data_IF_000147256856
#
_entry.id   IF_000147256856
#
_cell.length_a   1.000
_cell.length_b   1.000
_cell.length_c   1.000
_cell.angle_alpha   90.00
_cell.angle_beta   90.00
_cell.angle_gamma   90.00
#
_symmetry.space_group_name_H-M   'P 1'
#
loop_
_entity.id
_entity.type
_entity.pdbx_description
1 polymer ?
#
# COMPACT_ATOMS: atom_id res chain seq x y z
N UNK A 1 -1.91 -28.95 18.48
CA UNK A 1 -2.07 -27.49 17.65
C UNK A 1 -1.98 -26.45 18.54
N UNK A 2 -1.26 -25.45 18.73
CA UNK A 2 -1.45 -24.19 19.48
C UNK A 2 -2.23 -23.27 19.03
N UNK A 3 -3.24 -23.00 19.73
CA UNK A 3 -4.38 -22.19 19.58
C UNK A 3 -4.06 -21.06 19.12
N UNK A 4 -4.82 -20.74 17.85
CA UNK A 4 -4.47 -19.31 17.30
C UNK A 4 -5.15 -18.19 17.92
N UNK A 5 -4.28 -17.67 18.51
CA UNK A 5 -4.72 -16.48 19.59
C UNK A 5 -5.16 -14.98 18.53
N UNK A 6 -5.32 -15.46 16.97
CA UNK A 6 -6.06 -14.43 16.28
C UNK A 6 -7.07 -15.07 15.90
N UNK A 7 -7.69 -16.07 15.33
CA UNK A 7 -8.73 -16.77 14.65
C UNK A 7 -9.45 -16.21 13.30
N UNK A 8 -9.80 -14.87 13.38
CA UNK A 8 -10.71 -14.21 12.57
C UNK A 8 -9.46 -13.68 11.38
N UNK A 9 -8.31 -13.09 11.47
CA UNK A 9 -7.22 -12.59 10.72
C UNK A 9 -6.77 -14.21 10.35
N UNK A 10 -7.16 -15.09 10.36
CA UNK A 10 -6.58 -16.32 9.50
C UNK A 10 -8.11 -17.37 9.10
N UNK A 11 -8.95 -17.09 9.39
CA UNK A 11 -10.43 -16.99 8.56
C UNK A 11 -9.80 -17.35 6.61
N UNK A 12 -10.45 -17.99 6.60
CA UNK A 12 -10.52 -17.96 4.87
C UNK A 12 -11.66 -16.51 4.50
N UNK A 13 -11.43 -16.03 3.51
CA UNK A 13 -12.08 -14.73 2.95
C UNK A 13 -12.56 -14.88 1.55
N UNK A 14 -13.23 -13.85 0.70
CA UNK A 14 -13.54 -14.07 -0.60
C UNK A 14 -13.57 -12.70 -1.06
N UNK A 15 -12.88 -12.17 -2.31
CA UNK A 15 -13.12 -11.05 -3.22
C UNK A 15 -13.84 -11.35 -4.40
N UNK A 16 -15.07 -11.19 -4.60
CA UNK A 16 -15.81 -11.91 -6.13
C UNK A 16 -16.05 -13.55 -6.05
N UNK A 17 -15.52 -14.20 -6.94
CA UNK A 17 -14.98 -15.77 -6.84
C UNK A 17 -14.24 -16.04 -6.14
N UNK A 18 -13.34 -15.52 -5.90
CA UNK A 18 -11.80 -15.55 -5.27
C UNK A 18 -11.83 -15.81 -4.19
N UNK A 19 -11.13 -17.37 -3.56
CA UNK A 19 -11.00 -17.74 -2.39
C UNK A 19 -9.41 -17.07 -2.04
N UNK A 20 -9.40 -16.32 -0.80
CA UNK A 20 -8.56 -15.95 -0.39
C UNK A 20 -7.75 -16.52 1.29
N UNK A 21 -6.69 -17.18 1.40
CA UNK A 21 -6.85 -18.20 2.31
C UNK A 21 -6.75 -17.39 4.15
N UNK A 22 -6.81 -15.80 3.91
CA UNK A 22 -6.92 -15.76 5.60
C UNK A 22 -7.19 -14.23 4.96
N UNK A 23 -7.16 -13.06 6.14
CA UNK A 23 -7.91 -12.00 6.05
C UNK A 23 -6.91 -10.63 5.74
N UNK A 24 -5.59 -11.01 5.63
CA UNK A 24 -4.75 -10.23 5.44
C UNK A 24 -4.05 -10.01 4.16
N UNK A 25 -3.86 -8.19 3.79
CA UNK A 25 -3.89 -8.43 2.37
C UNK A 25 -2.47 -6.84 2.57
N UNK A 26 -1.72 -7.85 1.57
CA UNK A 26 -0.19 -6.79 1.61
C UNK A 26 -1.18 -5.62 0.40
N UNK A 27 -1.69 -4.41 0.59
CA UNK A 27 -1.91 -3.22 0.06
C UNK A 27 -0.43 -3.09 -0.54
N UNK A 28 -1.12 -2.09 -1.99
CA UNK A 28 -0.42 -1.62 -2.85
C UNK A 28 0.81 -0.26 -2.32
N UNK A 29 1.27 -0.02 -2.88
CA UNK A 29 2.16 1.30 -2.26
C UNK A 29 3.16 1.11 -3.50
N UNK A 30 3.33 2.81 -4.07
CA UNK A 30 4.84 3.04 -4.63
C UNK A 30 6.40 2.36 -4.30
N UNK A 31 6.60 1.33 -4.70
CA UNK A 31 7.75 0.74 -4.30
C UNK A 31 9.11 1.29 -4.95
N UNK A 32 8.99 1.66 -5.89
CA UNK A 32 10.07 2.39 -7.26
C UNK A 32 11.20 1.44 -7.07
N UNK A 33 10.42 0.46 -7.70
CA UNK A 33 11.66 -0.82 -7.89
C UNK A 33 11.40 -1.23 -9.35
N UNK A 34 11.03 -0.45 -9.91
CA UNK A 34 10.48 -0.57 -11.34
C UNK A 34 12.31 -0.29 -11.81
N UNK A 35 12.56 -0.61 -13.18
CA UNK A 35 13.41 -0.43 -13.90
C UNK A 35 12.98 1.05 -14.68
N UNK A 36 14.00 2.00 -15.27
CA UNK A 36 14.01 2.94 -16.23
C UNK A 36 13.12 3.47 -17.07
N UNK A 37 12.89 2.14 -17.42
CA UNK A 37 12.00 1.64 -18.58
C UNK A 37 10.27 1.32 -17.80
N UNK A 38 10.38 1.39 -16.63
CA UNK A 38 8.84 1.20 -16.02
C UNK A 38 8.60 -0.58 -16.29
N UNK A 39 9.77 -1.38 -16.52
CA UNK A 39 9.21 -2.44 -16.43
C UNK A 39 9.71 -3.36 -15.06
N UNK A 40 9.28 -4.56 -15.18
CA UNK A 40 9.19 -5.20 -14.09
C UNK A 40 10.82 -6.31 -13.61
N UNK A 41 11.58 -5.48 -12.99
CA UNK A 41 12.97 -6.05 -12.70
C UNK A 41 12.85 -7.14 -11.58
N UNK A 42 14.22 -7.62 -11.18
CA UNK A 42 14.23 -8.85 -10.31
C UNK A 42 14.04 -8.55 -8.77
N UNK A 43 14.41 -7.23 -8.75
CA UNK A 43 13.87 -6.79 -7.32
C UNK A 43 12.36 -6.82 -6.94
N UNK A 44 11.68 -6.08 -7.96
CA UNK A 44 10.43 -6.27 -7.98
C UNK A 44 9.65 -7.53 -7.73
N UNK A 45 9.59 -8.52 -8.32
CA UNK A 45 9.95 -9.78 -8.50
C UNK A 45 10.00 -10.45 -7.22
N UNK A 46 11.35 -10.13 -6.67
CA UNK A 46 11.62 -10.71 -5.41
C UNK A 46 10.90 -10.37 -4.13
N UNK A 47 10.50 -8.87 -3.95
CA UNK A 47 9.76 -8.17 -3.42
C UNK A 47 8.46 -8.36 -3.17
N UNK A 48 8.07 -8.76 -4.56
CA UNK A 48 6.36 -9.95 -4.73
C UNK A 48 6.25 -11.07 -3.85
N UNK A 49 7.63 -11.79 -4.07
CA UNK A 49 8.01 -13.17 -3.36
C UNK A 49 7.79 -12.86 -2.42
N UNK A 50 8.64 -11.99 -1.69
CA UNK A 50 8.88 -11.99 -0.35
C UNK A 50 7.56 -12.08 0.65
N UNK A 51 6.42 -10.52 0.25
CA UNK A 51 5.57 -9.89 0.57
C UNK A 51 4.21 -11.50 0.54
N UNK A 52 4.71 -12.40 -0.36
CA UNK A 52 3.80 -13.83 0.15
C UNK A 52 3.89 -14.93 0.77
N UNK A 53 5.92 -14.87 0.58
CA UNK A 53 6.05 -15.76 1.35
C UNK A 53 5.96 -16.09 2.68
N UNK A 54 5.95 -14.14 3.13
CA UNK A 54 5.54 -13.74 4.53
C UNK A 54 4.22 -13.92 5.31
N UNK A 55 3.42 -14.70 4.74
CA UNK A 55 2.03 -15.28 4.61
C UNK A 55 0.52 -14.31 4.30
N UNK A 56 1.07 -12.84 3.69
CA UNK A 56 -0.60 -12.27 3.00
C UNK A 56 -1.33 -13.43 2.09
N UNK A 57 -2.69 -13.30 2.25
CA UNK A 57 -3.46 -13.80 1.44
C UNK A 57 -3.82 -13.45 0.07
N UNK A 58 -3.63 -11.93 0.08
CA UNK A 58 -3.18 -11.38 -1.31
C UNK A 58 -2.39 -10.23 -1.41
N UNK A 59 -1.65 -10.06 -2.36
CA UNK A 59 -0.20 -9.16 -2.27
C UNK A 59 -0.69 -8.54 -3.58
N UNK A 60 -0.68 -6.96 -3.26
CA UNK A 60 -0.97 -5.72 -4.61
C UNK A 60 0.43 -5.30 -4.32
N UNK A 61 1.62 -5.41 -5.38
CA UNK A 61 2.91 -5.06 -5.23
C UNK A 61 3.00 -3.92 -5.33
N UNK A 62 2.97 -2.76 -6.17
CA UNK A 62 3.29 -1.70 -6.87
C UNK A 62 1.87 -0.51 -7.12
N UNK A 63 1.84 -0.09 -7.70
CA UNK A 63 0.71 0.70 -8.64
C UNK A 63 1.21 0.45 -9.96
N UNK A 64 0.45 0.94 -10.46
CA UNK A 64 0.74 0.16 -12.18
C UNK A 64 0.03 1.22 -13.56
N UNK A 65 1.00 2.13 -14.03
CA UNK A 65 0.60 3.27 -14.53
C UNK A 65 -0.53 2.22 -16.23
N UNK A 66 -1.15 3.02 -16.50
CA UNK A 66 -2.11 2.44 -17.59
C UNK A 66 -1.92 3.03 -19.06
N UNK A 67 -0.67 4.15 -18.87
CA UNK A 67 0.25 5.11 -19.95
C UNK A 67 1.40 5.21 -19.32
N UNK A 68 2.77 5.40 -20.48
CA UNK A 68 3.60 5.97 -20.00
C UNK A 68 3.48 6.97 -19.23
N UNK A 69 4.01 7.41 -18.70
CA UNK A 69 3.99 8.73 -17.41
C UNK A 69 5.15 9.22 -17.03
N UNK A 70 5.57 8.32 -16.19
CA UNK A 70 6.70 8.68 -14.93
C UNK A 70 7.55 7.40 -15.03
N UNK A 71 8.87 7.33 -15.07
CA UNK A 71 9.94 6.54 -15.15
C UNK A 71 9.75 5.58 -13.83
N UNK A 72 9.03 5.98 -12.73
CA UNK A 72 9.27 5.32 -11.29
C UNK A 72 8.31 4.31 -10.75
N UNK A 73 7.04 3.85 -11.72
CA UNK A 73 6.01 3.01 -11.13
C UNK A 73 6.03 1.38 -12.44
N UNK A 74 5.36 0.68 -12.39
CA UNK A 74 4.81 -0.97 -13.59
C UNK A 74 4.13 0.08 -14.14
N UNK A 75 4.47 -0.13 -15.49
CA UNK A 75 3.34 -0.20 -16.63
C UNK A 75 2.48 -1.52 -17.37
N UNK A 76 1.45 -0.92 -17.41
CA UNK A 76 0.80 -1.87 -18.41
C UNK A 76 0.16 -1.21 -19.57
N UNK A 77 0.69 -0.21 -20.22
CA UNK A 77 0.10 0.73 -21.14
C UNK A 77 0.59 0.09 -22.46
N UNK A 78 1.00 -1.02 -22.72
CA UNK A 78 1.15 -1.87 -23.82
C UNK A 78 1.65 -3.25 -24.03
N UNK A 79 1.63 -4.04 -24.47
CA UNK A 79 1.93 -5.71 -24.37
C UNK A 79 3.58 -5.88 -24.35
N UNK A 80 4.53 -5.26 -24.84
CA UNK A 80 5.46 -5.44 -24.20
C UNK A 80 5.88 -5.60 -22.59
N UNK A 81 4.96 -5.09 -21.65
CA UNK A 81 5.23 -4.90 -20.50
C UNK A 81 4.52 -6.39 -19.59
N UNK A 82 3.90 -7.11 -20.88
CA UNK A 82 3.19 -8.95 -20.24
C UNK A 82 4.07 -9.48 -19.33
N UNK A 83 5.21 -9.36 -20.27
CA UNK A 83 6.47 -10.46 -20.06
C UNK A 83 7.00 -10.40 -18.21
N UNK A 84 7.47 -9.12 -18.02
CA UNK A 84 7.75 -8.82 -16.72
C UNK A 84 6.87 -8.82 -15.73
N UNK A 85 5.34 -8.41 -15.61
CA UNK A 85 4.06 -8.72 -15.41
C UNK A 85 4.06 -9.90 -14.63
N UNK A 86 4.09 -10.89 -15.74
CA UNK A 86 3.61 -12.20 -15.60
C UNK A 86 4.70 -12.93 -14.72
N UNK A 87 5.98 -12.56 -14.77
CA UNK A 87 6.67 -13.49 -14.19
C UNK A 87 6.64 -12.53 -12.26
N UNK A 88 6.39 -11.82 -12.20
CA UNK A 88 5.75 -10.96 -10.52
C UNK A 88 4.58 -11.84 -10.77
N UNK A 89 3.42 -11.86 -11.07
CA UNK A 89 2.45 -12.39 -10.38
C UNK A 89 2.32 -13.93 -10.25
N UNK A 90 3.31 -14.66 -10.82
CA UNK A 90 4.17 -15.79 -11.05
C UNK A 90 4.44 -15.88 -9.43
N UNK A 91 5.49 -15.12 -9.12
CA UNK A 91 6.45 -15.31 -7.90
C UNK A 91 5.32 -15.29 -7.05
N UNK A 92 4.73 -14.31 -7.05
CA UNK A 92 3.36 -14.21 -6.31
C UNK A 92 2.57 -15.18 -5.50
N UNK A 93 2.29 -15.92 -6.53
CA UNK A 93 1.46 -17.27 -6.74
C UNK A 93 2.21 -18.49 -6.18
N UNK A 94 3.68 -18.52 -6.90
CA UNK A 94 4.44 -19.97 -5.73
C UNK A 94 4.27 -20.00 -4.99
N UNK A 95 3.92 -18.58 -3.76
CA UNK A 95 3.74 -18.61 -2.46
C UNK A 95 2.65 -18.60 -2.07
N UNK A 96 1.62 -19.31 -2.77
CA UNK A 96 0.06 -19.83 -2.57
C UNK A 96 -0.53 -18.49 -1.69
N UNK A 97 -0.02 -16.89 -2.34
CA UNK A 97 -0.68 -15.80 -2.31
C UNK A 97 -1.64 -15.01 -3.85
N UNK A 98 -2.62 -14.94 -3.98
CA UNK A 98 -3.42 -13.96 -5.26
C UNK A 98 -2.45 -12.82 -5.52
N UNK A 99 -1.94 -13.08 -6.71
CA UNK A 99 -1.76 -11.64 -7.51
C UNK A 99 -2.66 -10.34 -7.55
N UNK A 100 -2.51 -9.62 -7.01
CA UNK A 100 -3.49 -8.50 -7.67
C UNK A 100 -2.60 -7.58 -7.86
N UNK A 101 -3.19 -6.81 -8.86
CA UNK A 101 -2.25 -5.55 -9.98
C UNK A 101 -3.25 -4.09 -9.44
N UNK A 102 -2.63 -2.76 -8.88
CA UNK A 102 -3.01 -1.71 -8.72
C UNK A 102 -3.24 -0.96 -9.97
N UNK A 103 -3.93 -0.47 -10.57
CA UNK A 103 -3.80 0.36 -11.86
C UNK A 103 -4.10 2.18 -11.05
N UNK A 104 -3.25 2.57 -11.90
CA UNK A 104 -3.34 4.33 -11.41
C UNK A 104 -3.01 4.92 -13.01
N UNK A 105 -3.87 6.32 -12.57
CA UNK A 105 -3.37 7.49 -12.92
C UNK A 105 -2.88 8.72 -12.20
N UNK A 106 -1.83 9.58 -11.79
CA UNK A 106 -1.36 10.46 -11.12
C UNK A 106 -2.79 11.65 -10.89
N UNK A 107 -3.56 11.60 -11.93
CA UNK A 107 -3.92 12.72 -12.19
C UNK A 107 -3.39 14.28 -12.11
N UNK A 108 -3.70 15.09 -10.94
CA UNK A 108 -3.00 16.37 -10.51
C UNK A 108 -1.47 16.08 -9.49
N UNK A 109 -1.34 15.04 -8.98
CA UNK A 109 -0.52 14.71 -8.65
C UNK A 109 0.92 14.20 -9.64
N UNK A 110 0.84 13.84 -10.93
CA UNK A 110 1.23 13.81 -12.12
C UNK A 110 3.06 14.15 -11.81
N UNK A 111 3.14 15.75 -11.70
CA UNK A 111 4.30 16.24 -11.34
C UNK A 111 5.07 16.13 -10.39
N UNK A 112 4.25 15.75 -9.01
CA UNK A 112 4.95 15.55 -7.92
C UNK A 112 5.46 13.80 -8.03
N UNK A 113 4.89 12.82 -8.84
CA UNK A 113 5.49 11.92 -9.18
C UNK A 113 6.73 11.82 -9.78
N UNK A 114 7.35 13.15 -10.13
CA UNK A 114 8.22 12.52 -11.77
C UNK A 114 7.81 12.91 -13.14
N UNK A 115 5.98 13.26 -12.89
CA UNK A 115 5.64 13.04 -14.68
C UNK A 115 5.46 14.60 -15.32
N UNK A 116 5.41 14.87 -16.36
CA UNK A 116 5.30 15.79 -16.95
C UNK A 116 3.72 16.66 -17.85
N UNK A 117 3.52 15.39 -17.60
CA UNK A 117 2.08 15.40 -18.28
C UNK A 117 0.79 15.54 -17.33
N UNK A 118 0.70 16.80 -16.72
CA UNK A 118 -0.04 17.04 -15.22
C UNK A 118 -1.79 17.43 -15.98
N UNK A 119 -2.48 16.29 -15.65
CA UNK A 119 -3.73 16.59 -16.12
C UNK A 119 -4.85 16.21 -14.76
N UNK A 120 -6.24 17.01 -14.92
CA UNK A 120 -7.16 16.36 -14.09
C UNK A 120 -8.78 16.75 -14.24
N UNK A 121 -9.78 16.39 -13.64
CA UNK A 121 -10.92 16.96 -14.14
C UNK A 121 -11.14 18.70 -14.15
N UNK A 122 -10.27 19.34 -13.77
CA UNK A 122 -10.25 20.85 -13.61
C UNK A 122 -9.32 21.53 -13.26
N UNK A 123 -8.48 22.50 -13.71
CA UNK A 123 -7.30 23.73 -13.32
C UNK A 123 -7.29 23.55 -12.26
N UNK A 124 -7.50 22.78 -11.06
CA UNK A 124 -7.27 22.80 -9.53
C UNK A 124 -6.14 21.87 -9.14
N UNK A 125 -4.95 22.63 -8.34
CA UNK A 125 -4.09 21.90 -7.48
C UNK A 125 -4.33 22.14 -5.85
N UNK A 126 -3.77 21.51 -5.16
CA UNK A 126 -3.30 22.30 -3.90
C UNK A 126 -2.52 22.99 -3.57
N UNK A 127 -2.72 23.75 -2.88
CA UNK A 127 -2.26 25.48 -3.15
C UNK A 127 -0.71 25.34 -2.59
N UNK A 128 -0.77 24.56 -1.70
CA UNK A 128 0.86 25.02 -0.88
C UNK A 128 1.73 24.20 -2.04
N UNK A 129 1.44 23.16 -2.91
CA UNK A 129 2.70 22.34 -4.08
C UNK A 129 2.52 23.63 -5.02
N UNK A 130 1.39 24.34 -5.19
CA UNK A 130 1.34 25.71 -6.37
C UNK A 130 2.15 26.63 -6.11
N UNK A 131 2.63 27.12 -4.76
CA UNK A 131 3.26 28.01 -3.94
C UNK A 131 4.67 27.45 -4.15
N UNK A 132 4.90 26.25 -4.16
CA UNK A 132 6.40 25.42 -3.96
C UNK A 132 6.37 24.97 -5.92
N UNK A 133 6.03 25.25 -7.02
CA UNK A 133 6.08 25.12 -8.18
C UNK A 133 5.49 24.73 -8.72
N UNK A 134 4.67 23.66 -8.73
CA UNK A 134 3.94 22.70 -9.33
C UNK A 134 2.89 23.31 -10.76
N UNK A 135 2.78 22.72 -11.27
CA UNK A 135 2.11 22.87 -12.73
C UNK A 135 0.58 22.92 -12.44
N UNK A 136 0.07 23.86 -12.59
CA UNK A 136 -1.65 24.01 -12.76
C UNK A 136 -2.12 22.45 -13.68
N UNK A 137 -2.73 21.98 -13.23
CA UNK A 137 -3.15 20.80 -14.37
C UNK A 137 -4.21 21.13 -15.49
N UNK A 138 -3.88 20.68 -16.53
CA UNK A 138 -4.97 20.66 -17.79
C UNK A 138 -6.34 20.16 -17.56
N UNK A 139 -7.58 20.48 -17.41
CA UNK A 139 -8.38 19.69 -18.00
C UNK A 139 -8.95 18.77 -18.60
N UNK A 140 -8.76 17.71 -19.15
CA UNK A 140 -9.77 17.11 -19.55
C UNK A 140 -10.52 17.19 -20.77
N UNK A 141 -10.34 17.41 -22.06
CA UNK A 141 -11.38 16.64 -22.79
C UNK A 141 -12.73 15.73 -22.43
N UNK A 142 -13.61 15.76 -23.23
CA UNK A 142 -14.57 14.57 -23.07
C UNK A 142 -13.57 13.12 -23.93
N UNK A 143 -13.45 13.69 -25.36
CA UNK A 143 -12.62 12.62 -25.62
C UNK A 143 -11.34 12.41 -24.93
N UNK A 144 -10.22 13.04 -24.63
CA UNK A 144 -9.80 12.77 -23.43
C UNK A 144 -9.96 11.60 -22.31
N UNK A 145 -11.16 11.62 -21.60
CA UNK A 145 -11.71 10.96 -20.83
C UNK A 145 -11.90 9.64 -21.53
N UNK A 146 -12.94 9.56 -22.48
CA UNK A 146 -13.05 8.46 -23.26
C UNK A 146 -11.97 7.56 -23.27
N UNK A 147 -10.86 8.16 -23.95
CA UNK A 147 -9.48 7.06 -23.88
C UNK A 147 -9.05 6.61 -23.26
N UNK A 148 -8.71 7.35 -22.21
CA UNK A 148 -8.55 7.26 -20.66
C UNK A 148 -9.15 6.09 -19.74
N UNK A 149 -10.85 6.31 -20.34
CA UNK A 149 -11.51 5.17 -19.54
C UNK A 149 -11.24 3.83 -20.69
N UNK A 150 -10.84 3.96 -21.49
CA UNK A 150 -10.51 2.59 -22.70
C UNK A 150 -9.20 2.07 -22.03
N UNK A 151 -8.11 3.02 -21.67
CA UNK A 151 -6.79 2.47 -21.58
C UNK A 151 -6.70 1.19 -19.59
N UNK A 152 -7.58 1.92 -18.90
CA UNK A 152 -8.07 1.30 -17.90
C UNK A 152 -8.28 -0.10 -17.95
N UNK A 153 -9.63 -0.03 -19.04
CA UNK A 153 -9.70 -1.24 -19.48
C UNK A 153 -8.64 -2.62 -20.15
N UNK A 154 -7.80 -1.75 -20.81
CA UNK A 154 -7.01 -2.44 -22.04
C UNK A 154 -5.64 -2.77 -20.91
N UNK A 155 -5.15 -2.32 -20.17
CA UNK A 155 -4.75 -2.06 -19.37
C UNK A 155 -4.51 -3.33 -17.88
N UNK A 156 -6.01 -3.61 -17.77
CA UNK A 156 -6.63 -4.73 -16.64
C UNK A 156 -6.42 -5.84 -17.85
N UNK A 157 -6.90 -5.81 -18.74
CA UNK A 157 -6.77 -6.70 -19.95
C UNK A 157 -5.31 -7.67 -19.89
N UNK A 158 -4.26 -6.36 -19.90
CA UNK A 158 -2.66 -6.50 -20.13
C UNK A 158 -2.45 -7.37 -18.51
N UNK A 159 -2.49 -6.85 -17.26
CA UNK A 159 -2.70 -7.58 -16.19
C UNK A 159 -3.34 -9.20 -16.34
N UNK A 160 -4.62 -9.37 -16.30
CA UNK A 160 -5.40 -10.69 -16.56
C UNK A 160 -4.85 -11.54 -17.45
N UNK A 161 -3.93 -11.32 -18.46
CA UNK A 161 -3.07 -11.69 -19.35
C UNK A 161 -1.95 -12.64 -18.77
N UNK A 162 -1.07 -11.33 -17.86
CA UNK A 162 -0.36 -11.46 -17.35
C UNK A 162 -0.08 -12.83 -16.05
N UNK A 163 -1.31 -12.95 -15.92
CA UNK A 163 -1.95 -14.03 -14.35
C UNK A 163 -2.15 -13.29 -13.72
N UNK A 164 -2.22 -11.98 -13.17
CA UNK A 164 -2.93 -11.40 -11.88
C UNK A 164 -4.31 -11.74 -11.97
N UNK A 165 -4.58 -12.49 -10.51
CA UNK A 165 -5.67 -13.01 -10.28
C UNK A 165 -7.23 -12.00 -10.05
N UNK A 166 -6.79 -10.47 -9.80
CA UNK A 166 -7.82 -9.46 -9.61
C UNK A 166 -7.06 -7.78 -9.97
N UNK A 167 -7.36 -6.81 -10.42
CA UNK A 167 -7.31 -5.60 -10.50
C UNK A 167 -7.58 -4.55 -9.56
N UNK A 168 -6.85 -3.77 -9.19
CA UNK A 168 -7.31 -2.68 -8.14
C UNK A 168 -7.34 -1.60 -8.96
N UNK A 169 -8.65 -0.53 -8.83
CA UNK A 169 -8.24 0.95 -9.36
C UNK A 169 -8.25 1.80 -8.40
N UNK A 170 -6.74 2.51 -8.52
CA UNK A 170 -6.54 3.50 -7.79
C UNK A 170 -7.74 4.74 -7.53
N UNK A 171 -8.48 4.78 -7.11
CA UNK A 171 -9.91 5.67 -6.62
C UNK A 171 -9.75 6.68 -5.15
N UNK A 172 -8.12 6.78 -4.71
CA UNK A 172 -8.32 7.61 -3.67
C UNK A 172 -7.08 8.38 -4.02
N UNK A 173 -6.50 9.08 -2.57
CA UNK A 173 -5.48 9.77 -2.44
C UNK A 173 -4.87 10.98 -3.20
N UNK A 174 -5.68 11.26 -3.85
CA UNK A 174 -5.72 12.61 -5.42
C UNK A 174 -5.48 11.97 -6.61
N UNK A 175 -5.31 10.55 -6.63
CA UNK A 175 -4.94 10.02 -8.21
C UNK A 175 -6.25 10.85 -9.22
N UNK A 176 -6.53 10.34 -10.49
CA UNK A 176 -6.98 11.00 -11.06
C UNK A 176 -9.19 10.76 -10.77
N UNK A 177 -9.54 9.33 -10.21
CA UNK A 177 -10.62 9.14 -10.50
C UNK A 177 -11.09 10.31 -8.92
N UNK A 178 -10.02 9.97 -8.40
CA UNK A 178 -10.29 11.23 -7.19
C UNK A 178 -10.39 12.53 -7.25
N UNK A 179 -9.75 13.10 -8.54
CA UNK A 179 -10.11 14.43 -8.75
C UNK A 179 -11.55 14.60 -9.82
N UNK A 180 -11.76 13.40 -10.19
CA UNK A 180 -13.42 13.53 -10.55
C UNK A 180 -14.62 13.77 -9.55
N UNK A 181 -13.84 12.75 -8.57
CA UNK A 181 -15.17 12.79 -7.24
C UNK A 181 -15.45 13.83 -6.43
N UNK A 182 -14.10 14.38 -6.17
CA UNK A 182 -14.15 15.47 -5.15
C UNK A 182 -14.58 16.40 -5.82
N UNK A 183 -15.46 17.23 -5.13
CA UNK A 183 -15.96 18.46 -5.33
C UNK A 183 -15.28 19.56 -4.89
N UNK A 184 -14.31 19.20 -4.40
CA UNK A 184 -13.06 20.60 -4.27
C UNK A 184 -12.56 20.46 -5.73
N UNK A 185 -12.21 19.46 -6.48
CA UNK A 185 -11.16 19.40 -7.62
C UNK A 185 -11.98 19.62 -8.91
N UNK A 186 -12.93 19.10 -9.06
CA UNK A 186 -14.15 19.39 -9.77
C UNK A 186 -14.98 20.43 -10.39
N UNK A 187 -14.21 21.35 -10.58
CA UNK A 187 -15.43 22.12 -11.18
C UNK A 187 -15.62 22.32 -12.41
N UNK A 188 -15.56 20.86 -12.95
CA UNK A 188 -16.75 20.91 -14.37
C UNK A 188 -18.38 21.20 -14.47
N UNK A 189 -18.49 21.58 -15.82
CA UNK A 189 -20.41 21.76 -16.14
C UNK A 189 -20.70 20.75 -16.64
N UNK A 190 -20.19 20.27 -17.27
CA UNK A 190 -20.69 18.83 -18.14
C UNK A 190 -21.06 17.25 -17.60
N UNK A 191 -21.21 16.59 -18.41
CA UNK A 191 -21.19 15.55 -17.25
C UNK A 191 -20.55 14.73 -16.69
N UNK A 192 -19.95 15.04 -16.87
CA UNK A 192 -18.61 14.44 -15.73
C UNK A 192 -18.62 15.46 -13.84
N UNK A 193 -19.18 16.48 -14.06
CA UNK A 193 -19.10 17.79 -13.06
C UNK A 193 -20.49 18.23 -12.45
N UNK A 194 -20.76 18.81 -11.19
CA UNK A 194 -21.38 19.44 -10.55
C UNK A 194 -21.92 17.96 -9.63
N UNK A 195 -23.26 17.13 -10.06
CA UNK A 195 -23.93 16.50 -8.92
C UNK A 195 -22.63 15.32 -8.90
N UNK A 196 -22.88 14.33 -7.92
CA UNK A 196 -22.36 13.10 -7.46
C UNK A 196 -22.93 12.59 -8.34
N UNK A 197 -24.05 12.56 -8.89
CA UNK A 197 -23.84 11.19 -10.44
C UNK A 197 -23.21 11.66 -10.83
N UNK A 198 -23.08 12.47 -11.39
CA UNK A 198 -22.03 12.91 -12.51
C UNK A 198 -20.02 12.94 -11.93
N UNK A 199 -20.02 13.20 -11.36
CA UNK A 199 -18.86 13.30 -10.22
C UNK A 199 -17.69 11.93 -10.19
N UNK A 200 -18.73 10.66 -10.36
CA UNK A 200 -18.85 9.22 -10.06
C UNK A 200 -18.57 8.82 -11.55
N UNK A 201 -19.10 9.41 -12.29
CA UNK A 201 -19.47 8.96 -13.67
C UNK A 201 -17.96 8.24 -14.44
N UNK A 202 -17.06 8.96 -14.34
CA UNK A 202 -15.79 8.68 -14.79
C UNK A 202 -15.18 7.27 -14.23
N UNK A 203 -15.35 6.64 -13.10
CA UNK A 203 -15.23 6.15 -11.66
C UNK A 203 -16.04 4.56 -12.21
N UNK A 204 -17.11 5.12 -12.59
CA UNK A 204 -18.09 3.73 -13.20
C UNK A 204 -18.03 3.37 -14.58
N UNK A 205 -17.53 4.31 -15.77
CA UNK A 205 -17.28 3.98 -17.05
C UNK A 205 -15.73 3.45 -16.46
N UNK A 206 -14.89 3.26 -16.15
CA UNK A 206 -13.49 2.77 -15.75
C UNK A 206 -13.96 1.30 -15.33
N UNK A 207 -14.81 1.18 -14.44
CA UNK A 207 -15.27 -0.13 -14.07
C UNK A 207 -15.98 -1.07 -15.12
N UNK A 208 -16.91 -0.21 -15.92
CA UNK A 208 -17.31 -0.69 -17.11
C UNK A 208 -16.74 -0.99 -18.26
N UNK A 209 -15.39 -0.61 -18.49
CA UNK A 209 -14.49 -1.19 -19.30
C UNK A 209 -13.59 -2.15 -18.81
N UNK A 210 -12.92 -2.02 -17.67
CA UNK A 210 -12.76 -3.15 -17.34
C UNK A 210 -13.12 -4.91 -17.48
N UNK A 211 -14.76 -4.70 -17.13
CA UNK A 211 -15.51 -5.33 -17.30
C UNK A 211 -15.80 -5.89 -18.86
N UNK A 212 -15.68 -5.07 -19.81
CA UNK A 212 -16.11 -4.67 -21.38
C UNK A 212 -14.54 -5.93 -21.76
N UNK A 213 -13.38 -5.72 -21.32
CA UNK A 213 -12.21 -6.10 -21.93
C UNK A 213 -11.95 -7.38 -20.91
N UNK A 214 -11.91 -7.63 -19.80
CA UNK A 214 -11.73 -9.01 -19.15
C UNK A 214 -13.04 -9.46 -19.08
N UNK A 215 -14.38 -9.42 -19.23
CA UNK A 215 -14.92 -10.00 -17.96
C UNK A 215 -15.87 -10.09 -16.92
N UNK A 216 -17.40 -10.22 -17.22
CA UNK A 216 -18.02 -10.28 -15.93
C UNK A 216 -17.57 -10.54 -14.33
N UNK A 217 -16.79 -11.25 -14.24
CA UNK A 217 -16.33 -12.28 -13.64
C UNK A 217 -14.83 -12.39 -12.83
N UNK A 218 -14.12 -11.12 -13.73
CA UNK A 218 -13.00 -10.88 -13.34
C UNK A 218 -12.93 -9.83 -12.65
N UNK A 219 -12.41 -10.47 -11.08
CA UNK A 219 -12.37 -9.71 -10.05
C UNK A 219 -11.93 -7.84 -9.94
N UNK A 220 -12.53 -7.28 -9.45
CA UNK A 220 -12.71 -5.34 -9.43
C UNK A 220 -12.47 -5.11 -7.75
N UNK A 221 -11.29 -4.39 -7.26
CA UNK A 221 -11.34 -3.70 -6.40
C UNK A 221 -11.01 -2.10 -7.00
N UNK A 222 -12.08 -1.21 -6.10
CA UNK A 222 -11.67 0.15 -6.21
C UNK A 222 -11.22 0.50 -4.76
N UNK A 223 -9.67 1.26 -5.00
CA UNK A 223 -9.28 1.84 -3.67
C UNK A 223 -10.11 3.39 -3.54
N UNK A 224 -11.26 3.32 -2.76
CA UNK A 224 -11.63 4.36 -2.44
C UNK A 224 -11.66 5.37 -0.97
N UNK A 225 -11.25 7.09 -1.33
CA UNK A 225 -10.97 7.66 -0.13
C UNK A 225 -12.50 7.65 0.58
N UNK A 226 -12.45 7.58 1.53
CA UNK A 226 -14.12 7.89 2.36
C UNK A 226 -14.57 9.35 2.80
N UNK A 227 -12.98 10.15 3.18
CA UNK A 227 -13.05 11.22 3.19
C UNK A 227 -11.92 11.91 2.75
N UNK A 228 -11.98 13.14 2.22
CA UNK A 228 -10.79 13.81 1.81
C UNK A 228 -10.40 14.78 2.23
N UNK A 229 -10.90 14.72 4.02
CA UNK A 229 -10.34 15.74 4.87
C UNK A 229 -9.69 17.22 4.85
N UNK A 230 -10.21 17.57 3.81
CA UNK A 230 -10.29 19.03 2.88
C UNK A 230 -11.32 19.90 3.26
N UNK A 231 -11.41 21.36 3.45
CA UNK A 231 -12.88 21.67 3.31
C UNK A 231 -13.40 21.48 1.85
N UNK A 232 -14.34 21.44 1.88
CA UNK A 232 -15.75 21.45 0.54
C UNK A 232 -15.03 19.62 -0.37
N UNK A 233 -14.02 19.38 0.44
CA UNK A 233 -14.09 18.11 -0.32
C UNK A 233 -15.03 16.87 -0.07
N UNK A 234 -15.08 15.49 -0.89
CA UNK A 234 -15.70 14.42 -0.50
C UNK A 234 -15.77 14.64 1.06
N UNK A 235 -17.09 13.57 1.60
CA UNK A 235 -17.61 13.35 2.96
C UNK A 235 -17.80 12.34 2.71
N UNK A 236 -18.00 11.22 3.86
CA UNK A 236 -18.42 9.81 3.96
C UNK A 236 -20.02 9.47 3.40
N UNK A 237 -20.41 10.55 3.65
CA UNK A 237 -22.43 10.31 3.93
C UNK A 237 -22.26 10.16 1.74
N UNK A 238 -21.35 11.30 1.11
CA UNK A 238 -21.22 10.99 -0.78
C UNK A 238 -20.38 9.48 -0.74
N UNK A 239 -19.71 9.65 -0.18
CA UNK A 239 -18.66 7.51 -0.49
C UNK A 239 -19.45 6.47 -0.08
N UNK A 240 -20.45 6.82 0.52
CA UNK A 240 -21.53 5.57 1.07
C UNK A 240 -22.01 5.75 0.08
N UNK A 241 -22.95 6.49 -0.95
CA UNK A 241 -23.52 6.52 -2.26
C UNK A 241 -22.74 5.66 -3.52
N UNK A 242 -21.75 6.36 -3.75
CA UNK A 242 -20.71 5.94 -4.51
C UNK A 242 -20.42 4.39 -4.63
N UNK A 243 -20.08 3.79 -3.10
CA UNK A 243 -19.92 2.49 -2.54
C UNK A 243 -21.24 1.49 -3.19
N UNK A 244 -22.55 1.90 -2.87
CA UNK A 244 -23.39 2.09 -3.47
C UNK A 244 -23.62 1.23 -4.70
N UNK A 245 -23.28 2.30 -5.50
CA UNK A 245 -23.53 2.50 -6.96
C UNK A 245 -22.07 1.39 -7.44
N UNK A 246 -21.05 1.52 -7.18
CA UNK A 246 -19.96 0.32 -7.49
C UNK A 246 -20.09 -0.77 -7.15
N UNK A 247 -21.17 -1.11 -6.27
CA UNK A 247 -21.57 -2.68 -5.46
C UNK A 247 -22.31 -3.12 -6.96
N UNK A 248 -23.34 -2.13 -7.25
CA UNK A 248 -24.20 -2.57 -8.49
C UNK A 248 -23.85 -2.61 -9.79
N UNK A 249 -22.49 -1.72 -9.89
CA UNK A 249 -21.47 -2.44 -11.54
C UNK A 249 -20.71 -3.63 -11.13
N UNK A 250 -20.53 -3.88 -9.79
CA UNK A 250 -20.38 -5.42 -9.85
C UNK A 250 -18.58 -5.76 -9.38
N UNK A 251 -18.00 -4.07 -8.65
CA UNK A 251 -16.87 -3.92 -7.86
C UNK A 251 -17.12 -5.12 -6.76
N UNK A 252 -16.01 -5.69 -6.81
CA UNK A 252 -16.07 -7.14 -5.77
C UNK A 252 -15.42 -6.90 -4.38
N UNK A 253 -14.16 -5.84 -4.38
CA UNK A 253 -13.82 -5.12 -3.19
C UNK A 253 -13.59 -3.95 -2.85
N UNK A 254 -14.03 -3.05 -2.26
CA UNK A 254 -13.53 -1.78 -1.52
C UNK A 254 -12.36 -1.72 -0.32
N UNK A 255 -11.61 -1.22 -0.86
CA UNK A 255 -9.95 -0.57 0.03
C UNK A 255 -10.01 0.58 0.13
N UNK A 256 -10.72 0.57 1.84
CA UNK A 256 -10.62 2.08 2.05
C UNK A 256 -9.92 2.64 2.69
N UNK A 257 -9.23 4.18 1.95
CA UNK A 257 -8.48 5.02 2.75
C UNK A 257 -8.88 6.43 3.07
N UNK A 258 -8.75 7.68 3.57
CA UNK A 258 -8.91 8.55 4.31
C UNK A 258 -7.56 9.71 3.94
N UNK A 259 -8.19 10.57 3.54
CA UNK A 259 -7.44 12.08 3.22
C UNK A 259 -7.09 12.02 1.68
N UNK A 260 -6.29 13.12 1.08
CA UNK A 260 -5.73 13.18 -0.30
C UNK A 260 -3.82 13.13 0.18
N UNK A 261 -3.49 12.95 -0.77
CA UNK A 261 -1.91 12.79 -1.12
C UNK A 261 -1.63 14.55 -0.54
N UNK A 262 -2.35 15.16 -0.35
CA UNK A 262 -2.15 16.78 0.49
C UNK A 262 -2.21 16.62 2.03
N UNK A 263 -3.46 15.67 2.11
CA UNK A 263 -3.77 15.50 3.74
C UNK A 263 -3.46 14.13 4.09
N UNK A 264 -2.12 13.74 4.65
CA UNK A 264 -1.86 12.81 4.87
C UNK A 264 -2.30 12.23 6.44
N UNK A 265 -3.95 11.38 6.19
CA UNK A 265 -4.63 11.30 7.54
C UNK A 265 -4.17 9.95 7.76
N UNK A 266 -4.53 9.33 8.74
CA UNK A 266 -3.93 9.01 10.11
C UNK A 266 -2.54 8.45 9.33
N UNK A 267 -1.82 8.21 8.81
CA UNK A 267 -0.22 7.31 8.35
C UNK A 267 0.53 7.88 9.59
N UNK A 268 0.19 9.10 9.94
CA UNK A 268 1.42 9.20 11.01
C UNK A 268 1.09 8.96 12.29
N UNK A 269 2.02 9.29 13.56
CA UNK A 269 1.02 8.99 14.49
C UNK A 269 0.21 9.74 15.47
N UNK A 270 -0.19 11.16 14.40
CA UNK A 270 -0.87 12.25 15.16
C UNK A 270 -1.86 11.83 15.03
N UNK A 271 -2.82 11.45 14.64
CA UNK A 271 -3.88 10.89 14.45
C UNK A 271 -4.86 9.68 14.82
N UNK A 272 -6.03 9.94 15.44
CA UNK A 272 -6.70 9.02 16.23
C UNK A 272 -7.59 8.17 14.93
N UNK A 273 -6.77 6.80 14.92
CA UNK A 273 -7.61 6.05 13.61
C UNK A 273 -9.06 5.50 14.02
N UNK A 274 -9.60 5.70 15.37
CA UNK A 274 -11.10 5.77 15.69
C UNK A 274 -11.93 6.64 14.62
N UNK A 275 -11.57 7.71 14.56
CA UNK A 275 -12.42 8.50 13.30
C UNK A 275 -12.38 7.63 11.74
N UNK A 276 -11.39 7.09 11.84
CA UNK A 276 -11.00 6.41 10.19
C UNK A 276 -12.37 5.02 10.27
N UNK A 277 -11.62 4.47 11.69
CA UNK A 277 -13.05 2.89 11.50
C UNK A 277 -14.00 3.20 11.88
N UNK A 278 -14.22 4.44 12.24
CA UNK A 278 -16.20 4.49 12.81
C UNK A 278 -16.53 5.00 11.03
N UNK A 279 -15.69 5.92 10.54
CA UNK A 279 -16.49 5.99 9.01
C UNK A 279 -15.82 5.05 7.89
N UNK A 280 -15.26 3.89 7.74
CA UNK A 280 -15.21 2.66 7.19
C UNK A 280 -16.42 1.93 7.66
N UNK A 281 -16.51 1.43 8.82
CA UNK A 281 -17.41 0.82 9.38
C UNK A 281 -19.07 1.61 8.21
N UNK A 282 -19.39 2.98 8.44
CA UNK A 282 -20.52 3.37 7.49
C UNK A 282 -20.62 3.00 6.41
N UNK A 283 -19.31 3.11 5.46
CA UNK A 283 -19.48 2.55 4.29
C UNK A 283 -19.61 0.93 4.02
N UNK A 284 -19.44 0.01 5.27
CA UNK A 284 -19.19 -1.40 5.04
C UNK A 284 -20.52 -1.82 5.42
N UNK A 285 -21.58 -0.75 6.42
CA UNK A 285 -22.79 -1.06 6.80
C UNK A 285 -23.58 -0.87 5.45
N UNK A 286 -23.12 -0.47 4.22
CA UNK A 286 -24.15 0.38 3.06
C UNK A 286 -23.90 -0.75 2.34
N UNK A 287 -22.68 -1.72 1.91
CA UNK A 287 -22.64 -2.52 1.09
C UNK A 287 -22.67 -3.69 1.34
N UNK A 288 -22.75 -4.97 0.58
CA UNK A 288 -22.64 -6.72 0.87
C UNK A 288 -21.11 -6.99 0.66
N UNK A 289 -20.37 -6.18 -0.10
CA UNK A 289 -18.76 -6.43 -1.20
C UNK A 289 -18.06 -6.13 0.51
N UNK A 290 -16.80 -7.08 0.38
CA UNK A 290 -15.65 -7.12 1.38
C UNK A 290 -15.31 -5.78 1.34
N UNK A 291 -14.84 -5.07 2.29
CA UNK A 291 -14.22 -3.76 2.73
C UNK A 291 -13.05 -4.31 3.44
N UNK A 292 -11.86 -3.77 2.88
CA UNK A 292 -10.37 -3.77 3.67
C UNK A 292 -10.43 -2.37 4.14
N UNK A 293 -9.67 -2.63 5.04
CA UNK A 293 -9.33 -1.50 5.91
C UNK A 293 -7.84 -1.73 6.73
N UNK A 294 -6.86 -0.49 6.41
CA UNK A 294 -5.67 -0.92 7.04
C UNK A 294 -5.06 0.80 7.46
N UNK A 295 -5.20 1.75 7.53
CA UNK A 295 -4.53 3.19 7.89
C UNK A 295 -4.38 3.05 9.51
N UNK A 296 -3.16 2.67 10.19
CA UNK A 296 -2.45 2.60 11.40
C UNK A 296 -2.87 1.41 11.66
N UNK A 297 -3.03 0.47 11.26
CA UNK A 297 -2.95 -1.11 11.50
C UNK A 297 -1.64 -1.20 12.22
N UNK A 298 -1.06 -1.85 13.15
CA UNK A 298 0.22 -2.05 12.72
C UNK A 298 0.23 -3.60 14.20
N UNK A 299 -0.92 -3.73 14.75
CA UNK A 299 -0.53 -5.05 16.18
C UNK A 299 -1.96 -6.01 15.53
N UNK A 300 -1.73 -7.17 15.56
CA UNK A 300 -2.28 -8.19 15.67
C UNK A 300 -3.50 -8.12 16.14
N UNK A 301 -3.47 -7.76 17.77
CA UNK A 301 -4.80 -7.35 18.48
C UNK A 301 -5.56 -6.30 18.09
N UNK A 302 -5.51 -4.93 16.90
CA UNK A 302 -5.98 -4.34 16.95
C UNK A 302 -6.47 -4.97 15.46
N UNK A 303 -5.98 -5.41 14.64
CA UNK A 303 -6.00 -6.26 13.59
C UNK A 303 -7.33 -7.24 13.63
N UNK A 304 -7.45 -8.05 14.49
CA UNK A 304 -8.63 -9.02 15.12
C UNK A 304 -9.26 -8.32 15.18
N UNK A 305 -9.25 -7.09 16.02
CA UNK A 305 -11.00 -6.57 16.97
C UNK A 305 -11.72 -5.71 15.51
N UNK A 306 -10.60 -5.36 15.01
CA UNK A 306 -11.34 -4.16 13.52
C UNK A 306 -12.36 -5.69 13.24
N UNK A 307 -11.89 -6.98 12.42
CA UNK A 307 -12.55 -8.03 11.96
C UNK A 307 -14.21 -8.34 12.65
N UNK A 308 -13.39 -8.59 14.17
CA UNK A 308 -14.33 -8.97 15.12
C UNK A 308 -15.64 -8.22 15.34
N UNK A 309 -15.30 -6.43 15.45
CA UNK A 309 -16.31 -5.77 15.62
C UNK A 309 -17.10 -5.14 14.39
N UNK A 310 -16.76 -6.09 13.14
CA UNK A 310 -17.32 -5.92 11.71
C UNK A 310 -16.90 -4.28 11.33
N UNK A 311 -16.04 -4.00 11.64
CA UNK A 311 -15.14 -2.41 10.83
C UNK A 311 -14.48 -2.69 9.74
N UNK A 312 -14.28 -4.04 9.06
CA UNK A 312 -13.85 -4.54 8.01
C UNK A 312 -13.99 -6.32 7.71
N UNK A 313 -13.83 -6.76 6.59
CA UNK A 313 -13.57 -8.15 6.27
C UNK A 313 -11.93 -8.39 6.15
N UNK A 314 -10.84 -7.54 5.43
CA UNK A 314 -10.07 -7.66 5.61
C UNK A 314 -9.03 -6.45 6.14
N UNK A 315 -8.10 -6.86 6.47
CA UNK A 315 -6.79 -5.51 6.91
C UNK A 315 -5.82 -5.65 5.55
N UNK A 316 -5.57 -4.70 5.44
CA UNK A 316 -4.61 -3.97 4.51
C UNK A 316 -3.09 -3.69 5.19
N UNK A 317 -2.02 -4.44 4.64
CA UNK A 317 -0.87 -3.67 5.70
C UNK A 317 -0.40 -3.12 4.62
N UNK A 318 0.29 -2.48 4.74
CA UNK A 318 1.44 -1.54 3.75
C UNK A 318 2.89 -1.26 4.55
N UNK A 319 2.76 -0.01 5.54
CA UNK A 319 3.96 0.09 6.14
C UNK A 319 4.48 -0.97 7.28
N UNK A 320 3.61 -1.49 7.53
CA UNK A 320 3.60 -2.55 8.45
C UNK A 320 4.92 -3.52 7.89
N UNK A 321 4.27 -4.02 6.47
CA UNK A 321 5.03 -4.84 5.46
C UNK A 321 6.41 -4.49 5.25
N UNK A 322 6.53 -3.53 4.97
CA UNK A 322 7.90 -2.89 4.60
C UNK A 322 8.87 -3.00 5.88
N UNK A 323 8.21 -2.79 7.05
CA UNK A 323 9.31 -2.99 8.51
C UNK A 323 9.32 -4.36 8.58
N UNK A 324 8.38 -5.39 8.47
CA UNK A 324 8.62 -6.57 8.42
C UNK A 324 7.69 -7.66 7.80
N UNK A 325 8.05 -8.34 6.64
CA UNK A 325 6.92 -8.65 5.66
C UNK A 325 6.63 -10.15 5.92
N UNK A 326 7.42 -10.80 7.15
CA UNK A 326 6.84 -11.94 7.61
C UNK A 326 5.83 -11.61 9.07
N UNK A 327 5.63 -10.67 9.08
CA UNK A 327 4.35 -10.12 10.16
C UNK A 327 3.22 -11.24 10.14
N UNK A 328 2.55 -11.63 9.11
CA UNK A 328 1.57 -12.33 9.22
C UNK A 328 1.54 -14.16 9.24
N UNK A 329 2.93 -14.31 9.12
CA UNK A 329 3.77 -15.93 9.69
C UNK A 329 4.02 -16.00 11.06
N UNK A 330 4.24 -14.67 11.54
CA UNK A 330 4.79 -14.36 13.02
C UNK A 330 3.47 -14.12 13.88
N UNK A 331 2.98 -13.40 13.33
CA UNK A 331 1.60 -13.24 14.43
C UNK A 331 0.79 -15.31 13.92
N UNK A 332 0.77 -15.65 13.14
CA UNK A 332 0.15 -17.06 13.24
C UNK A 332 0.63 -18.27 14.27
N UNK A 333 2.28 -17.80 14.05
CA UNK A 333 2.84 -18.57 14.77
C UNK A 333 2.54 -18.04 16.19
N UNK A 334 2.16 -16.83 16.96
CA UNK A 334 2.04 -16.56 18.52
C UNK A 334 3.72 -15.85 18.32
N UNK A 335 4.39 -15.34 17.27
CA UNK A 335 5.71 -14.67 17.45
C UNK A 335 5.86 -13.01 17.17
N UNK A 336 4.42 -12.40 17.98
CA UNK A 336 4.60 -10.96 17.95
C UNK A 336 5.77 -10.60 18.35
N UNK A 337 6.58 -10.58 19.50
CA UNK A 337 7.68 -10.48 19.87
C UNK A 337 8.42 -9.90 18.99
N UNK A 338 8.78 -10.71 18.34
CA UNK A 338 9.86 -10.92 16.94
C UNK A 338 9.59 -10.07 15.90
N UNK A 339 8.18 -9.17 15.47
CA UNK A 339 7.78 -8.34 14.75
C UNK A 339 8.63 -7.16 14.70
N UNK A 340 9.35 -6.31 13.76
CA UNK A 340 9.98 -5.26 13.53
C UNK A 340 8.55 -3.90 13.54
N UNK A 341 8.03 -3.46 14.43
CA UNK A 341 7.28 -2.34 14.13
C UNK A 341 7.36 -1.41 12.84
N UNK A 342 6.30 -0.55 12.81
CA UNK A 342 6.59 0.31 12.06
C UNK A 342 6.79 1.42 12.96
N UNK A 343 7.16 2.35 12.70
CA UNK A 343 7.77 3.51 13.98
C UNK A 343 7.05 5.06 13.22
N UNK A 344 5.92 4.45 11.99
CA UNK A 344 5.22 5.91 11.22
C UNK A 344 6.21 7.09 10.76
N UNK A 345 7.51 6.73 10.94
CA UNK A 345 8.47 7.73 10.47
C UNK A 345 8.41 8.54 9.14
N UNK A 346 7.71 8.07 8.28
CA UNK A 346 7.96 8.24 7.14
C UNK A 346 9.09 8.71 6.10
N UNK A 347 10.41 8.51 6.90
CA UNK A 347 11.26 8.64 6.00
C UNK A 347 11.79 8.06 5.20
N UNK A 348 11.98 6.39 4.91
CA UNK A 348 12.21 5.68 4.20
C UNK A 348 11.11 5.31 3.13
N UNK A 349 10.22 5.29 3.40
CA UNK A 349 9.03 5.24 2.53
C UNK A 349 8.80 6.09 1.89
N UNK A 350 7.96 7.28 2.51
CA UNK A 350 7.23 8.24 1.94
C UNK A 350 8.55 9.51 1.33
N UNK A 351 9.27 10.13 2.29
CA UNK A 351 10.39 11.16 2.22
C UNK A 351 10.98 10.78 0.35
N UNK A 352 12.08 9.51 1.09
CA UNK A 352 12.78 8.66 0.31
C UNK A 352 12.11 8.19 -1.22
N UNK A 353 11.16 7.74 -0.85
CA UNK A 353 10.32 7.27 -2.36
C UNK A 353 9.55 8.01 -2.88
N UNK A 354 8.32 8.49 -2.59
CA UNK A 354 7.49 9.64 -3.24
C UNK A 354 8.05 10.26 -3.39
N UNK A 355 8.93 11.50 -2.22
CA UNK A 355 9.33 12.50 -2.65
C UNK A 355 10.55 12.57 -3.28
N UNK A 356 11.27 11.76 -3.27
CA UNK A 356 12.54 11.89 -3.23
C UNK A 356 12.87 10.80 -4.70
N UNK A 357 11.94 10.24 -5.27
CA UNK A 357 12.09 9.38 -6.76
C UNK A 357 12.91 8.36 -6.24
N UNK A 358 13.33 7.67 -5.04
CA UNK A 358 13.83 6.76 -5.00
C UNK A 358 13.36 5.52 -4.91
N UNK A 359 14.30 4.11 -4.81
CA UNK A 359 13.62 2.86 -4.00
C UNK A 359 13.29 3.39 -2.82
N UNK A 360 12.10 2.88 -2.37
CA UNK A 360 12.03 2.99 -0.65
C UNK A 360 12.96 2.17 0.18
N UNK A 361 12.87 2.14 1.03
CA UNK A 361 13.38 2.24 2.53
C UNK A 361 13.15 2.03 3.88
N UNK A 362 13.38 1.57 4.64
CA UNK A 362 12.95 1.75 6.02
C UNK A 362 13.43 2.03 6.88
N UNK A 363 13.32 2.82 8.22
CA UNK A 363 14.27 3.55 9.13
C UNK A 363 14.70 1.87 10.12
N UNK A 364 13.62 0.99 10.35
CA UNK A 364 13.48 -0.24 10.86
C UNK A 364 13.76 -1.57 10.44
N UNK A 365 13.82 -1.52 8.86
CA UNK A 365 14.26 -2.56 8.55
C UNK A 365 15.49 -1.92 7.42
N UNK A 366 16.97 -2.62 7.82
CA UNK A 366 18.09 -2.08 6.91
C UNK A 366 17.95 -2.92 5.36
N UNK A 367 16.96 -4.33 5.53
CA UNK A 367 17.34 -4.89 4.38
C UNK A 367 16.49 -5.26 3.49
N UNK A 368 15.15 -4.23 3.24
CA UNK A 368 13.74 -3.77 2.78
C UNK A 368 13.94 -3.65 1.29
N UNK A 369 13.83 -4.92 0.24
CA UNK A 369 14.08 -4.71 -1.12
C UNK A 369 15.23 -4.83 -1.51
N UNK A 370 16.13 -4.82 -0.68
CA UNK A 370 17.63 -4.88 -1.06
C UNK A 370 17.96 -6.35 -1.52
N UNK A 371 18.86 -6.32 -3.28
CA UNK A 371 18.81 -7.15 -3.61
C UNK A 371 20.16 -7.75 -3.21
N UNK A 372 19.84 -8.97 -2.45
CA UNK A 372 20.98 -9.65 -1.92
C UNK A 372 20.28 -11.67 -2.22
N UNK A 373 20.78 -12.02 -2.79
CA UNK A 373 20.84 -13.32 -3.01
C UNK A 373 21.04 -14.31 -1.68
N UNK A 374 22.36 -14.31 -0.86
CA UNK A 374 21.99 -14.45 0.09
C UNK A 374 22.12 -13.17 1.37
N UNK A 375 20.73 -12.49 2.08
CA UNK A 375 21.09 -11.58 2.65
C UNK A 375 22.67 -11.35 3.95
N UNK A 376 22.90 -12.54 4.48
CA UNK A 376 23.63 -13.15 5.50
C UNK A 376 24.77 -14.11 4.78
N UNK A 377 25.50 -13.98 3.62
CA UNK A 377 26.55 -15.28 3.46
C UNK A 377 27.05 -15.70 4.85
N UNK A 378 26.92 -17.41 4.98
CA UNK A 378 27.93 -17.48 6.12
C UNK A 378 29.57 -17.05 5.86
N UNK A 379 30.65 -17.01 7.11
CA UNK A 379 31.57 -16.61 7.14
C UNK A 379 32.32 -17.56 6.92
N UNK A 380 33.18 -17.13 5.53
CA UNK A 380 34.83 -18.36 5.47
C UNK A 380 35.28 -18.91 6.63
N UNK A 381 35.55 -17.87 7.64
CA UNK A 381 36.27 -18.24 8.83
C UNK A 381 35.51 -17.16 9.70
N UNK A 382 35.29 -18.25 10.66
CA UNK A 382 34.39 -17.59 12.08
C UNK A 382 35.47 -16.87 12.98
N UNK A 383 35.25 -15.58 13.11
CA UNK A 383 35.91 -14.97 14.29
C UNK A 383 34.94 -14.89 15.49
N UNK A 384 35.54 -14.30 16.65
CA UNK A 384 35.42 -13.88 17.82
C UNK A 384 35.38 -12.11 17.65
N UNK A 385 33.65 -11.48 17.88
CA UNK A 385 34.00 -10.22 17.32
C UNK A 385 33.13 -9.43 18.20
N UNK A 386 33.80 -8.12 18.73
CA UNK A 386 33.69 -7.59 19.95
C UNK A 386 32.29 -6.47 19.47
N UNK A 387 31.33 -5.89 19.77
CA UNK A 387 30.65 -4.62 19.46
C UNK A 387 30.05 -4.05 20.24
N UNK A 388 30.47 -2.50 20.26
CA UNK A 388 30.95 -1.68 21.40
C UNK A 388 29.26 -0.79 21.08
N UNK A 389 28.36 -1.03 22.07
CA UNK A 389 27.52 -0.06 22.20
C UNK A 389 26.48 -0.86 21.92
N UNK A 390 25.40 -1.00 22.62
CA UNK A 390 23.85 -1.80 21.82
C UNK A 390 22.84 -0.90 21.49
N UNK A 391 23.42 0.53 21.14
CA UNK A 391 22.62 1.08 20.33
C UNK A 391 21.68 0.63 19.19
N UNK A 392 20.87 1.20 18.54
CA UNK A 392 20.13 -0.11 17.00
C UNK A 392 21.33 -0.06 16.10
N UNK A 393 22.54 0.65 15.60
CA UNK A 393 23.50 0.11 14.74
C UNK A 393 24.21 -0.94 14.95
N UNK A 394 24.62 -1.13 16.29
CA UNK A 394 25.21 -2.07 17.22
C UNK A 394 24.46 -3.55 17.24
N UNK A 395 23.09 -3.32 17.92
CA UNK A 395 22.66 -4.30 17.82
C UNK A 395 21.96 -4.71 16.30
N UNK A 396 21.52 -4.35 15.42
CA UNK A 396 21.76 -4.55 13.70
C UNK A 396 23.33 -5.33 13.19
N UNK A 397 24.04 -4.53 13.92
CA UNK A 397 25.65 -5.31 13.23
C UNK A 397 25.65 -6.65 14.23
N UNK A 398 25.34 -6.47 15.36
CA UNK A 398 25.14 -7.98 16.42
C UNK A 398 24.57 -9.09 15.68
N UNK A 399 23.26 -8.93 15.05
CA UNK A 399 22.34 -10.07 14.80
C UNK A 399 23.21 -10.24 13.46
N UNK A 400 23.41 -8.83 12.57
CA UNK A 400 24.42 -9.56 11.21
C UNK A 400 25.28 -10.35 11.17
N UNK A 401 26.16 -10.34 12.27
CA UNK A 401 27.26 -11.06 12.18
C UNK A 401 26.85 -12.60 13.34
N UNK A 402 25.74 -12.52 14.14
CA UNK A 402 26.02 -13.71 14.45
C UNK A 402 25.07 -14.74 13.58
N UNK A 403 24.32 -14.27 12.47
CA UNK A 403 23.35 -14.58 11.08
C UNK A 403 24.47 -15.03 10.39
N UNK A 404 25.61 -14.72 10.16
CA UNK A 404 26.51 -15.64 9.20
C UNK A 404 27.76 -15.79 9.96
N UNK A 405 27.51 -16.30 11.50
CA UNK A 405 28.22 -17.34 11.93
C UNK A 405 29.11 -17.39 13.07
N UNK A 406 29.25 -16.04 12.95
CA UNK A 406 30.63 -15.48 13.85
C UNK A 406 29.71 -16.08 15.63
N UNK A 407 30.96 -15.48 16.47
CA UNK A 407 31.08 -15.42 17.33
C UNK A 407 31.16 -13.84 18.38
N UNK A 408 30.07 -13.70 18.83
CA UNK A 408 29.65 -11.97 19.07
C UNK A 408 29.29 -11.97 20.22
N UNK A 409 30.10 -10.79 21.10
CA UNK A 409 29.71 -10.45 22.58
C UNK A 409 29.43 -8.66 22.03
N UNK A 410 28.38 -8.34 22.38
CA UNK A 410 28.23 -6.89 22.91
C UNK A 410 28.51 -6.34 23.89
N UNK A 411 29.07 -5.49 24.09
CA UNK A 411 29.80 -4.42 25.26
C UNK A 411 28.27 -3.28 25.51
N UNK A 412 27.34 -2.93 26.42
CA UNK A 412 27.07 -1.81 26.68
C UNK A 412 27.17 -0.96 28.18
N UNK A 413 27.49 0.28 28.02
CA UNK A 413 27.53 0.81 29.33
C UNK A 413 26.09 1.43 30.00
N UNK A 414 25.41 1.54 29.60
CA UNK A 414 24.13 1.81 29.82
C UNK A 414 23.16 1.10 29.66
N UNK A 415 21.47 1.14 29.77
CA UNK A 415 20.46 0.54 28.85
C UNK A 415 20.69 0.22 27.48
N UNK A 416 20.85 -0.49 26.92
CA UNK A 416 20.27 -1.52 25.48
C UNK A 416 19.20 -1.10 25.37
N UNK A 417 19.27 -0.53 24.01
CA UNK A 417 18.88 0.52 23.05
C UNK A 417 18.92 2.25 22.74
N UNK A 418 20.20 2.40 23.66
CA UNK A 418 20.91 3.88 23.10
C UNK A 418 19.95 5.11 23.30
N UNK A 419 20.07 5.87 22.04
CA UNK A 419 19.14 7.11 22.19
C UNK A 419 17.62 6.67 21.61
N UNK A 420 17.38 5.20 21.16
CA UNK A 420 15.62 5.32 21.12
C UNK A 420 15.02 5.27 22.27
N UNK A 421 15.85 5.56 23.29
CA UNK A 421 15.04 5.79 24.88
C UNK A 421 14.75 7.45 24.77
N UNK A 422 15.54 8.36 24.62
CA UNK A 422 15.51 9.76 24.24
C UNK A 422 14.85 9.74 23.30
N UNK A 423 14.76 9.39 22.06
CA UNK A 423 13.82 9.55 20.76
C UNK A 423 12.59 9.59 20.92
N UNK A 424 12.24 8.12 22.11
CA UNK A 424 10.59 7.85 22.22
C UNK A 424 9.92 8.66 22.95
N UNK A 425 10.78 9.48 23.75
CA UNK A 425 9.89 10.67 25.05
C UNK A 425 9.03 10.99 24.39
N UNK A 426 8.76 11.60 22.97
CA UNK A 426 7.71 12.44 22.37
C UNK A 426 6.34 11.39 22.06
N UNK A 427 5.53 11.79 22.74
CA UNK A 427 3.67 10.72 22.66
C UNK A 427 3.30 10.21 20.96
N UNK A 428 3.95 11.05 20.41
CA UNK A 428 3.62 10.54 19.02
C UNK A 428 4.66 9.65 18.70
N UNK A 429 5.79 9.53 19.31
CA UNK A 429 6.81 8.59 18.83
C UNK A 429 7.00 7.33 19.96
N UNK A 430 5.85 7.30 20.87
CA UNK A 430 6.07 6.00 21.51
C UNK A 430 6.15 4.38 20.71
N UNK A 431 5.77 4.52 19.44
CA UNK A 431 6.29 3.18 18.77
C UNK A 431 7.65 3.03 18.71
N UNK A 432 8.55 3.39 19.24
CA UNK A 432 9.59 3.52 19.45
C UNK A 432 9.91 3.18 20.33
N UNK A 433 9.64 2.98 21.69
CA UNK A 433 9.73 2.12 22.72
C UNK A 433 9.28 0.96 22.39
N UNK A 434 8.61 -0.02 21.77
CA UNK A 434 8.52 -1.19 20.66
C UNK A 434 9.61 -1.89 20.42
N UNK A 435 10.37 -0.92 20.09
CA UNK A 435 11.66 -1.30 19.49
C UNK A 435 12.59 -1.28 20.56
N UNK A 436 12.62 -1.07 21.22
CA UNK A 436 13.80 -0.62 22.37
C UNK A 436 14.21 -2.58 23.55
N UNK A 437 12.66 -2.39 24.02
CA UNK A 437 12.29 -3.44 24.65
C UNK A 437 12.01 -5.11 24.15
N UNK A 438 12.39 -5.30 22.68
CA UNK A 438 12.10 -6.68 21.83
C UNK A 438 13.14 -7.51 22.45
N UNK A 439 12.96 -8.46 22.80
CA UNK A 439 13.41 -10.21 22.68
C UNK A 439 13.70 -10.05 21.99
N UNK A 440 13.97 -10.33 20.70
CA UNK A 440 14.74 -10.94 19.25
C UNK A 440 16.11 -9.76 19.30
N UNK A 441 16.03 -8.44 20.07
CA UNK A 441 17.25 -7.82 20.00
C UNK A 441 17.68 -7.76 21.23
N UNK A 442 17.02 -8.39 22.62
CA UNK A 442 17.89 -9.38 23.54
C UNK A 442 18.33 -10.11 23.89
N UNK A 443 18.03 -11.57 22.90
CA UNK A 443 18.23 -12.23 22.85
C UNK A 443 19.81 -12.82 22.27
N UNK A 444 20.19 -12.53 22.17
CA UNK A 444 22.05 -12.03 21.94
C UNK A 444 22.24 -12.07 22.93
#
# INVERSE_FOLDING_TARGET
>A
MKHNKYPKLFEKGYIGNLKVKNRIIRNSMGTYLADGNMYVGDRTIKAGAEAASGGAGVVFMDNCTIKEMYHMGLCAANDTYIPGLSMLAEAIKDHGALAGMQLSHPGRDTGFVGGTEVVAASSVTFEPWYEAGAALPKPLTIDEIHDLVDKYGQAALRCKKAGFDLVEVHGAGGCLPTNFLSPNDNQRNDMYGGSLHNRMRFLVEIVRSIKKYCGNNYPISIKLSIDDCEPNGIRVEETVEVAKVLEKEGVSMLNLMMGTHAVVYPSTGFYDINIYLSQAKQIKDAVQIPCMVGLGVQTASLAESILESGQGDFIALAKQEIADCNWPNKVKNNQEDDIRPCIKCLVGCTDNGIIGHHPIRCAVNPTVYKYYEDKYPQAKVVKNVAVIGAGPAGMEAALTLVKRGHKVTVYEKRKIGGTLHEASSADYKKDIKRQSGKKSILSL
#
